data_IF_128031762878
#
_entry.id   IF_128031762878
#
_cell.length_a   1.000
_cell.length_b   1.000
_cell.length_c   1.000
_cell.angle_alpha   90.00
_cell.angle_beta   90.00
_cell.angle_gamma   90.00
#
_symmetry.space_group_name_H-M   'P 1'
#
loop_
_entity.id
_entity.type
_entity.pdbx_description
1 polymer ?
#
# COMPACT_ATOMS: atom_id res chain seq x y z
N UNK A 1 -19.91 -4.82 6.39
CA UNK A 1 -19.34 -5.51 7.44
C UNK A 1 -18.40 -5.01 7.74
N UNK A 2 -17.36 -4.04 7.15
CA UNK A 2 -15.73 -3.33 7.45
C UNK A 2 -15.96 -2.17 8.44
N UNK A 3 -17.01 -1.39 7.01
CA UNK A 3 -17.84 -0.36 8.09
C UNK A 3 -18.37 -0.49 9.28
N UNK A 4 -19.14 -1.40 9.81
CA UNK A 4 -19.56 -1.54 11.07
C UNK A 4 -19.06 -2.03 12.16
N UNK A 5 -17.70 -2.79 11.86
CA UNK A 5 -16.24 -3.68 12.67
C UNK A 5 -15.02 -2.79 12.87
N UNK A 6 -14.99 -1.80 12.08
CA UNK A 6 -13.81 -0.90 12.26
C UNK A 6 -13.94 -0.28 13.37
N UNK A 7 -14.51 -0.12 14.47
CA UNK A 7 -14.83 0.70 15.21
C UNK A 7 -14.89 -0.08 16.37
N UNK A 8 -14.61 -1.81 16.44
CA UNK A 8 -14.64 -2.85 17.49
C UNK A 8 -13.96 -4.15 16.77
N UNK A 9 -12.79 -3.94 16.53
CA UNK A 9 -12.08 -4.82 15.95
C UNK A 9 -11.67 -5.91 16.42
N UNK A 10 -11.93 -6.10 17.82
CA UNK A 10 -11.71 -7.23 18.77
C UNK A 10 -13.10 -8.09 18.33
N UNK A 11 -14.13 -7.64 17.47
CA UNK A 11 -15.52 -8.79 17.06
C UNK A 11 -15.32 -8.95 16.13
N UNK A 12 -13.88 -8.80 15.56
CA UNK A 12 -13.99 -9.57 13.78
C UNK A 12 -14.21 -11.03 14.13
N UNK A 13 -13.39 -12.01 14.59
CA UNK A 13 -13.23 -13.64 14.80
C UNK A 13 -14.97 -13.71 15.11
N UNK A 14 -15.77 -13.47 16.15
CA UNK A 14 -16.96 -13.90 16.30
C UNK A 14 -17.81 -13.46 15.48
N UNK A 15 -17.48 -12.18 14.62
CA UNK A 15 -18.34 -12.48 13.74
C UNK A 15 -18.74 -12.67 12.26
N UNK A 16 -17.01 -13.35 11.70
CA UNK A 16 -16.74 -13.73 10.82
C UNK A 16 -17.18 -15.38 11.29
N UNK A 17 -16.86 -15.92 12.23
CA UNK A 17 -17.48 -17.35 12.37
C UNK A 17 -19.31 -17.03 12.42
N UNK A 18 -19.59 -16.02 13.02
CA UNK A 18 -21.42 -16.22 13.10
C UNK A 18 -22.13 -16.15 11.25
N UNK A 19 -21.31 -15.42 10.57
CA UNK A 19 -21.15 -15.17 9.32
C UNK A 19 -20.40 -16.56 8.18
N UNK A 20 -20.23 -17.33 8.77
CA UNK A 20 -19.59 -18.66 7.85
C UNK A 20 -18.53 -17.85 6.98
N UNK A 21 -17.70 -16.83 6.95
CA UNK A 21 -16.95 -16.07 6.23
C UNK A 21 -15.81 -17.44 5.60
N UNK A 22 -15.61 -17.34 4.59
CA UNK A 22 -14.07 -18.10 4.37
C UNK A 22 -13.25 -17.34 4.82
N UNK A 23 -12.07 -17.93 4.68
CA UNK A 23 -10.43 -17.82 4.90
C UNK A 23 -10.16 -16.53 4.22
N UNK A 24 -10.56 -16.51 2.94
CA UNK A 24 -10.16 -15.34 1.83
C UNK A 24 -10.80 -13.77 2.63
N UNK A 25 -12.67 -14.04 3.22
CA UNK A 25 -13.37 -12.85 3.14
C UNK A 25 -12.74 -12.66 4.57
N UNK A 26 -12.22 -13.15 5.56
CA UNK A 26 -11.83 -13.28 6.79
C UNK A 26 -10.58 -12.17 6.89
N UNK A 27 -9.42 -12.61 5.78
CA UNK A 27 -8.51 -11.56 5.67
C UNK A 27 -8.55 -10.78 5.10
N UNK A 28 -9.24 -10.48 4.09
CA UNK A 28 -9.78 -9.43 3.19
C UNK A 28 -10.21 -8.64 4.43
N UNK A 29 -11.51 -9.10 5.25
CA UNK A 29 -11.78 -8.09 6.03
C UNK A 29 -10.43 -7.09 7.10
N UNK A 30 -10.38 -7.92 7.95
CA UNK A 30 -8.86 -7.92 8.48
C UNK A 30 -7.75 -6.71 8.22
N UNK A 31 -7.58 -6.85 6.74
CA UNK A 31 -6.60 -5.83 6.13
C UNK A 31 -7.50 -4.50 5.65
N UNK A 32 -8.43 -4.50 5.58
CA UNK A 32 -9.66 -3.78 5.52
C UNK A 32 -9.88 -2.86 6.58
N UNK A 33 -9.86 -3.49 7.69
CA UNK A 33 -9.92 -2.49 8.82
C UNK A 33 -8.72 -2.49 9.36
N UNK A 34 -7.25 -2.69 9.28
CA UNK A 34 -5.81 -2.45 9.08
C UNK A 34 -5.46 -1.57 8.99
N UNK A 35 -6.27 -0.90 7.87
CA UNK A 35 -5.34 -0.07 6.91
C UNK A 35 -6.68 1.42 6.45
N UNK A 36 -8.18 1.13 7.32
CA UNK A 36 -9.01 2.11 6.38
C UNK A 36 -8.53 3.51 7.00
N UNK A 37 -7.84 4.44 7.90
CA UNK A 37 -7.68 5.15 8.00
C UNK A 37 -6.12 6.25 7.27
N UNK A 38 -5.50 4.77 6.29
CA UNK A 38 -4.12 5.16 5.78
C UNK A 38 -4.54 6.32 4.52
N UNK A 39 -5.82 6.73 3.77
CA UNK A 39 -5.79 7.31 3.02
C UNK A 39 -6.10 8.87 3.47
N UNK A 40 -6.91 8.92 4.72
CA UNK A 40 -6.78 10.00 6.08
C UNK A 40 -5.67 10.95 5.97
N UNK A 41 -4.83 9.94 5.91
CA UNK A 41 -3.11 10.41 6.72
C UNK A 41 -2.11 11.22 5.79
N UNK A 42 -3.05 10.88 4.42
CA UNK A 42 -2.25 10.95 3.10
C UNK A 42 -2.34 12.42 2.44
N UNK A 43 -1.55 13.51 3.22
CA UNK A 43 -1.47 14.64 2.09
C UNK A 43 -0.71 15.09 1.17
N UNK A 44 -1.11 15.21 -0.12
CA UNK A 44 -0.24 15.61 -1.26
C UNK A 44 0.47 13.63 -1.63
N UNK A 45 0.02 12.72 -1.77
CA UNK A 45 0.98 11.31 -1.44
C UNK A 45 2.03 11.49 -2.98
N UNK A 46 2.98 11.13 -2.59
CA UNK A 46 4.00 10.57 -4.03
C UNK A 46 3.71 9.81 -4.12
N UNK A 47 4.58 9.14 -5.33
CA UNK A 47 4.90 7.75 -5.44
C UNK A 47 5.05 6.93 -4.86
N UNK A 48 5.64 7.28 -3.81
CA UNK A 48 6.43 6.30 -3.07
C UNK A 48 5.21 5.74 -2.24
N UNK A 49 4.56 6.79 -1.52
CA UNK A 49 3.85 6.92 -0.89
C UNK A 49 2.48 6.25 -1.23
N UNK A 50 2.00 6.28 -2.80
CA UNK A 50 0.93 5.54 -3.31
C UNK A 50 1.21 3.93 -3.27
N UNK A 51 2.76 4.28 -3.68
CA UNK A 51 3.49 2.43 -3.98
C UNK A 51 3.31 1.34 -2.71
N UNK A 52 3.87 2.35 -1.27
CA UNK A 52 3.67 1.76 -0.26
C UNK A 52 2.19 1.36 0.04
N UNK A 53 1.14 2.20 -0.03
CA UNK A 53 -0.21 2.23 0.02
C UNK A 53 -0.80 0.49 -0.40
N UNK A 54 -0.40 1.02 -1.32
CA UNK A 54 -0.89 -0.58 -2.38
C UNK A 54 0.01 -1.68 -1.88
N UNK A 55 1.14 -1.63 -2.04
CA UNK A 55 1.85 -2.70 -1.53
C UNK A 55 1.38 -3.19 0.50
N UNK A 56 1.00 -2.38 0.75
CA UNK A 56 0.70 -2.44 2.42
C UNK A 56 -1.04 -3.26 2.31
N UNK A 57 -1.77 -2.67 1.06
CA UNK A 57 -3.22 -2.95 1.51
C UNK A 57 -3.32 -4.38 0.51
N UNK A 58 -2.46 -4.49 -0.78
CA UNK A 58 -2.47 -5.57 -1.42
C UNK A 58 -4.09 -5.43 -2.09
N UNK A 59 -4.60 -6.85 -2.38
CA UNK A 59 -5.66 -7.36 -2.66
C UNK A 59 -7.42 -6.19 -1.69
N UNK A 60 -6.58 -5.39 -0.67
CA UNK A 60 -8.10 -5.05 -0.25
C UNK A 60 -7.92 -3.77 0.00
N UNK A 61 -6.86 -2.85 -1.42
CA UNK A 61 -6.60 -1.59 -1.17
C UNK A 61 -7.83 -0.87 -1.83
N UNK A 62 -8.69 -1.21 -2.93
CA UNK A 62 -9.48 -0.70 -3.47
C UNK A 62 -10.80 -0.40 -2.24
N UNK A 63 -11.17 -1.55 -1.08
CA UNK A 63 -12.29 -1.74 -0.25
C UNK A 63 -11.83 -0.64 0.53
N UNK A 64 -10.27 -0.90 0.92
CA UNK A 64 -9.43 0.35 1.96
C UNK A 64 -10.24 1.88 1.63
N UNK A 65 -10.35 2.19 0.61
CA UNK A 65 -10.18 3.45 -0.43
C UNK A 65 -12.15 3.13 -0.23
N UNK A 66 -12.33 2.44 -0.69
CA UNK A 66 -14.33 2.74 0.04
C UNK A 66 -15.06 3.02 1.08
N UNK A 67 -14.25 2.28 2.12
CA UNK A 67 -14.27 2.27 3.61
C UNK A 67 -14.12 3.55 3.70
N UNK A 68 -12.62 3.96 3.79
CA UNK A 68 -12.29 5.66 4.28
C UNK A 68 -13.84 6.69 3.57
N UNK A 69 -13.80 6.56 2.59
CA UNK A 69 -15.11 7.46 1.75
C UNK A 69 -15.99 7.39 2.45
N UNK A 70 -16.84 5.87 3.06
CA UNK A 70 -17.95 5.83 3.87
C UNK A 70 -17.81 6.28 4.86
N UNK A 71 -16.53 6.05 5.39
CA UNK A 71 -16.44 6.02 7.38
C UNK A 71 -16.25 7.84 7.56
N UNK A 72 -15.70 8.87 6.08
CA UNK A 72 -15.85 10.06 6.36
C UNK A 72 -17.10 10.96 6.33
N UNK A 73 -18.23 10.53 5.42
CA UNK A 73 -19.44 10.34 5.76
C UNK A 73 -20.06 10.13 6.35
N UNK A 74 -19.93 8.86 6.98
CA UNK A 74 -20.47 8.82 8.29
C UNK A 74 -20.58 9.24 9.48
N UNK A 75 -19.06 9.91 9.53
CA UNK A 75 -18.70 10.43 11.08
C UNK A 75 -18.78 12.02 11.23
N UNK A 76 -19.13 12.56 9.92
CA UNK A 76 -19.06 13.79 9.48
C UNK A 76 -20.90 14.16 9.76
N UNK A 77 -21.65 13.21 9.45
CA UNK A 77 -23.30 13.62 10.30
C UNK A 77 -23.63 14.29 9.35
N UNK A 78 -24.01 15.06 10.47
CA UNK A 78 -25.50 16.89 9.25
C UNK A 78 -24.25 18.01 9.61
N UNK A 79 -23.37 17.51 9.83
CA UNK A 79 -21.72 19.11 10.07
C UNK A 79 -20.80 18.67 8.87
N UNK A 80 -21.16 18.05 8.04
CA UNK A 80 -19.89 18.32 7.08
C UNK A 80 -19.52 19.00 6.61
N UNK A 81 -17.88 18.98 6.95
CA UNK A 81 -17.07 20.31 6.50
C UNK A 81 -17.04 19.37 4.97
N UNK A 82 -17.28 20.53 4.10
CA UNK A 82 -17.19 20.41 2.23
C UNK A 82 -15.81 19.85 2.11
N UNK A 83 -15.02 20.97 2.97
CA UNK A 83 -13.53 21.28 1.93
C UNK A 83 -13.21 20.08 2.67
N UNK A 84 -13.18 20.04 3.64
CA UNK A 84 -12.54 18.85 4.33
C UNK A 84 -12.92 17.22 3.57
N UNK A 85 -14.04 16.98 3.38
CA UNK A 85 -14.60 15.72 2.37
C UNK A 85 -14.21 16.06 0.95
N UNK A 86 -14.31 17.01 0.01
CA UNK A 86 -13.04 16.98 -1.14
C UNK A 86 -12.02 16.77 -0.99
N UNK A 87 -11.04 17.01 0.39
CA UNK A 87 -9.65 17.01 0.38
C UNK A 87 -9.62 15.04 0.51
N UNK A 88 -10.35 14.21 1.19
CA UNK A 88 -10.84 12.99 1.14
C UNK A 88 -10.95 12.35 0.23
N UNK A 89 -11.76 12.46 -0.56
CA UNK A 89 -12.69 12.39 -2.64
C UNK A 89 -10.98 12.43 -3.09
N UNK A 90 -10.43 13.78 -3.14
CA UNK A 90 -9.12 13.56 -4.01
C UNK A 90 -8.01 12.85 -3.60
N UNK A 91 -7.71 12.50 -2.15
CA UNK A 91 -7.15 11.34 -2.37
C UNK A 91 -6.94 10.24 -2.49
N UNK A 92 -8.82 9.80 -2.10
CA UNK A 92 -9.39 8.64 -2.81
C UNK A 92 -8.98 8.37 -4.23
N UNK A 93 -9.58 9.84 -4.92
CA UNK A 93 -9.25 9.48 -6.03
C UNK A 93 -7.51 9.30 -6.86
N UNK A 94 -6.75 10.04 -6.38
CA UNK A 94 -5.56 9.93 -6.75
C UNK A 94 -4.90 8.48 -6.32
N UNK A 95 -5.54 7.35 -5.00
CA UNK A 95 -4.87 6.14 -5.11
C UNK A 95 -5.80 5.31 -6.48
N UNK A 96 -7.32 5.67 -6.03
CA UNK A 96 -7.84 4.93 -7.54
C UNK A 96 -7.21 5.19 -9.08
N UNK A 97 -7.13 6.09 -9.18
CA UNK A 97 -6.22 6.03 -10.64
C UNK A 97 -5.09 5.64 -10.85
N UNK A 98 -3.76 5.95 -9.80
CA UNK A 98 -3.07 4.75 -9.99
C UNK A 98 -3.59 3.57 -9.95
N UNK A 99 -4.35 2.80 -9.18
CA UNK A 99 -5.00 1.46 -9.42
C UNK A 99 -5.32 1.21 -11.21
N UNK A 100 -6.24 1.87 -11.30
CA UNK A 100 -6.67 1.51 -12.57
C UNK A 100 -5.97 2.06 -14.41
N UNK A 101 -5.14 3.38 -14.09
CA UNK A 101 -4.70 3.74 -15.26
C UNK A 101 -3.08 3.73 -14.67
N UNK A 102 -2.55 3.39 -13.99
CA UNK A 102 -1.08 3.29 -13.78
C UNK A 102 -0.28 2.12 -13.16
N UNK A 103 -1.00 0.73 -12.99
CA UNK A 103 -1.11 -0.59 -12.40
C UNK A 103 0.34 -1.19 -12.22
N UNK A 104 0.81 -1.04 -13.69
CA UNK A 104 2.28 -1.40 -13.73
C UNK A 104 3.51 -0.37 -13.71
N UNK A 105 3.43 0.49 -12.83
CA UNK A 105 4.11 2.12 -12.16
C UNK A 105 4.12 2.24 -11.12
N UNK A 106 2.72 2.49 -10.40
CA UNK A 106 2.59 2.35 -9.02
C UNK A 106 2.13 1.55 -7.85
N UNK A 107 1.42 0.60 -9.06
CA UNK A 107 1.31 -0.24 -7.80
C UNK A 107 1.56 -1.96 -8.07
N UNK A 108 2.04 -2.20 -9.21
CA UNK A 108 2.42 -3.52 -9.54
C UNK A 108 3.77 -3.52 -10.60
N UNK A 109 4.51 -2.30 -10.01
CA UNK A 109 6.03 -2.33 -11.29
C UNK A 109 6.93 -3.52 -11.88
N UNK A 110 6.90 -3.79 -12.78
CA UNK A 110 7.67 -4.65 -13.54
C UNK A 110 9.09 -4.91 -12.91
N UNK A 111 9.60 -6.16 -12.66
CA UNK A 111 10.82 -6.39 -11.83
C UNK A 111 12.14 -6.30 -13.02
N UNK A 112 12.55 -5.51 -11.94
CA UNK A 112 13.93 -4.81 -13.03
C UNK A 112 14.63 -5.50 -12.59
N UNK A 113 15.28 -6.42 -11.44
CA UNK A 113 15.97 -7.22 -11.25
C UNK A 113 15.65 -8.56 -9.88
N UNK A 114 15.85 -9.70 -9.56
CA UNK A 114 15.49 -10.38 -8.77
C UNK A 114 16.89 -10.74 -8.00
N UNK A 115 15.87 -11.30 -7.19
CA UNK A 115 17.53 -11.53 -5.75
C UNK A 115 18.50 -12.07 -5.84
N UNK A 116 18.42 -13.51 -6.98
CA UNK A 116 19.19 -14.00 -7.12
C UNK A 116 20.52 -12.98 -7.94
N UNK A 117 20.02 -12.67 -9.10
CA UNK A 117 20.74 -11.63 -9.61
C UNK A 117 21.22 -10.68 -9.28
N UNK A 118 20.69 -9.96 -7.97
CA UNK A 118 20.90 -9.19 -7.24
C UNK A 118 21.99 -9.02 -6.43
N UNK A 119 21.92 -10.46 -5.86
CA UNK A 119 22.95 -11.42 -4.95
C UNK A 119 24.55 -11.64 -5.68
N UNK A 120 24.64 -11.93 -6.99
CA UNK A 120 25.09 -12.38 -7.92
C UNK A 120 26.58 -11.04 -8.50
N UNK A 121 25.59 -9.86 -8.74
CA UNK A 121 26.06 -8.61 -9.29
C UNK A 121 26.91 -7.80 -7.99
N UNK A 122 26.05 -7.80 -6.42
CA UNK A 122 26.60 -7.47 -5.57
C UNK A 122 27.37 -8.29 -4.24
N UNK A 123 27.96 -9.88 -4.70
CA UNK A 123 28.41 -10.25 -4.11
C UNK A 123 28.19 -11.16 -2.65
N UNK A 124 26.80 -10.75 -2.79
CA UNK A 124 25.45 -10.74 -1.61
C UNK A 124 25.25 -12.13 -1.21
N UNK A 125 25.45 -12.45 -0.22
CA UNK A 125 24.56 -13.81 1.01
C UNK A 125 23.23 -13.90 0.86
N UNK A 126 22.98 -14.78 0.99
CA UNK A 126 21.19 -14.38 1.44
C UNK A 126 20.72 -14.24 2.71
N UNK A 127 19.42 -13.44 2.74
CA UNK A 127 19.36 -12.64 3.98
C UNK A 127 18.43 -11.32 4.13
N UNK A 128 17.69 -10.88 4.72
CA UNK A 128 16.98 -10.17 5.26
C UNK A 128 17.28 -9.03 4.51
N UNK A 129 18.72 -8.59 4.07
CA UNK A 129 19.02 -7.39 3.76
C UNK A 129 18.75 -7.21 2.06
N UNK A 130 18.70 -8.58 1.14
CA UNK A 130 18.39 -8.69 0.14
C UNK A 130 16.74 -8.27 0.17
N UNK A 131 16.16 -8.86 0.92
CA UNK A 131 14.78 -8.37 0.48
C UNK A 131 14.59 -6.55 0.82
N UNK A 132 15.55 -6.15 2.00
CA UNK A 132 15.37 -4.59 1.99
C UNK A 132 15.75 -3.95 0.68
N UNK A 133 16.67 -4.76 0.09
CA UNK A 133 17.05 -4.15 -0.89
C UNK A 133 16.42 -3.99 -2.41
N UNK A 134 15.14 -5.11 -2.39
CA UNK A 134 14.60 -5.47 -3.60
C UNK A 134 13.36 -4.29 -3.35
N UNK A 135 12.88 -4.23 -1.75
CA UNK A 135 11.90 -3.55 -1.93
C UNK A 135 12.59 -1.81 -1.84
N UNK A 136 13.17 -1.14 -1.65
CA UNK A 136 13.85 -0.02 -1.44
C UNK A 136 14.03 0.21 -3.02
N UNK A 137 14.69 -0.67 -3.76
CA UNK A 137 14.56 -0.49 -5.27
C UNK A 137 13.54 -0.51 -6.20
N UNK A 138 11.97 -1.22 -5.39
CA UNK A 138 10.85 -1.23 -5.99
C UNK A 138 9.83 0.15 -5.47
N UNK A 139 10.36 0.57 -4.66
CA UNK A 139 9.86 2.14 -3.74
C UNK A 139 10.55 3.13 -5.10
N UNK A 140 11.82 2.63 -5.59
CA UNK A 140 12.93 4.40 -6.16
C UNK A 140 12.37 3.77 -7.48
N UNK A 141 12.13 2.79 -8.28
CA UNK A 141 11.67 2.39 -9.51
C UNK A 141 10.25 3.12 -8.99
N UNK A 142 8.94 2.86 -8.48
CA UNK A 142 7.44 3.65 -9.09
C UNK A 142 7.96 4.72 -8.79
N UNK A 143 8.62 5.61 -7.69
CA UNK A 143 9.48 6.70 -7.88
C UNK A 143 9.63 7.79 -9.32
N UNK A 144 10.04 6.44 -9.90
CA UNK A 144 10.66 6.96 -11.78
C UNK A 144 12.28 7.36 -11.33
N UNK A 145 12.46 6.96 -9.99
CA UNK A 145 14.33 7.25 -9.99
C UNK A 145 15.46 5.66 -10.34
N UNK A 146 14.47 4.66 -10.80
CA UNK A 146 14.94 3.63 -11.42
C UNK A 146 14.23 2.57 -12.16
N UNK A 147 14.61 3.14 -13.52
CA UNK A 147 14.21 2.74 -14.66
C UNK A 147 15.07 1.01 -14.71
N UNK A 148 16.22 0.62 -15.06
CA UNK A 148 17.02 -0.49 -15.25
C UNK A 148 17.45 -0.86 -14.30
N UNK A 149 17.73 -2.87 -14.81
CA UNK A 149 18.62 -3.40 -13.72
C UNK A 149 19.53 -3.00 -13.45
N UNK A 150 20.30 -2.03 -13.92
CA UNK A 150 21.85 -1.33 -13.56
C UNK A 150 21.47 -0.56 -13.17
N UNK A 151 20.28 0.53 -12.80
CA UNK A 151 20.02 1.69 -11.97
C UNK A 151 19.84 1.09 -10.79
N UNK A 152 19.25 0.09 -10.90
CA UNK A 152 18.85 -1.38 -9.57
C UNK A 152 20.23 -1.67 -8.84
N UNK A 153 20.81 -1.87 -9.65
CA UNK A 153 22.15 -2.33 -8.59
C UNK A 153 22.48 -1.14 -8.17
N UNK A 154 22.97 -0.20 -9.04
CA UNK A 154 23.51 1.23 -8.43
C UNK A 154 23.00 1.67 -7.14
N UNK A 155 21.52 1.89 -6.89
CA UNK A 155 20.70 2.42 -6.23
C UNK A 155 21.08 1.11 -5.14
N UNK A 156 21.42 0.21 -5.16
CA UNK A 156 21.43 -0.93 -3.90
C UNK A 156 22.84 -0.72 -3.43
N UNK A 157 24.16 -0.59 -4.14
CA UNK A 157 25.38 -0.35 -3.52
C UNK A 157 25.35 1.00 -2.92
N UNK A 158 24.55 2.70 -3.05
CA UNK A 158 24.78 3.39 -2.55
C UNK A 158 24.00 3.50 -1.62
N UNK A 159 23.03 2.67 -1.39
CA UNK A 159 22.44 2.19 -0.07
C UNK A 159 22.95 1.41 0.98
N UNK A 160 23.98 0.63 0.71
CA UNK A 160 24.46 -0.55 1.46
C UNK A 160 26.02 0.29 1.90
N UNK A 161 25.82 1.23 1.01
CA UNK A 161 27.63 2.33 1.48
C UNK A 161 26.93 3.84 2.50
N UNK A 162 25.92 3.96 2.47
CA UNK A 162 25.37 4.79 3.25
C UNK A 162 24.47 4.36 4.69
N UNK A 163 24.27 2.61 4.68
CA UNK A 163 23.75 2.02 5.70
C UNK A 163 24.80 1.43 6.60
N UNK A 164 26.12 1.12 5.99
CA UNK A 164 26.78 0.56 7.17
C UNK A 164 28.21 1.96 7.72
#
# INVERSE_FOLDING_TARGET
LAALLHTTPERIPQVAENLRLSNLERTRLIEIIRHYNHPQAMDNPTARDIHRFWRSSGAAGVDVCLLTLADSLGTAGVELDQDAWLMVVDRVRVLLSAYYDQYETLVEPPTLIDGNALMQRLGLRPGQIVGKLLDMIREAQAAGEVQTADDAVRCAQDYLNQGL
#
